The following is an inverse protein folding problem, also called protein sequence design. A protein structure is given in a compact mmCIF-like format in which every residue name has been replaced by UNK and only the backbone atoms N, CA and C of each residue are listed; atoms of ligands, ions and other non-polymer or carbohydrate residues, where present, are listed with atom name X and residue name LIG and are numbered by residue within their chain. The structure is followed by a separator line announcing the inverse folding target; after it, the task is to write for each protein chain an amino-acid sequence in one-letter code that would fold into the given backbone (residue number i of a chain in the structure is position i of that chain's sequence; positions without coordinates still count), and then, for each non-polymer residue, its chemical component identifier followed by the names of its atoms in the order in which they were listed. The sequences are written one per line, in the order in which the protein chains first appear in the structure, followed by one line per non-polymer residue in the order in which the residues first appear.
data_IF_515620294570
#
_entry.id   IF_515620294570
#
_cell.length_a   1.000
_cell.length_b   1.000
_cell.length_c   1.000
_cell.angle_alpha   90.00
_cell.angle_beta   90.00
_cell.angle_gamma   90.00
#
_symmetry.space_group_name_H-M   'P 1'
#
loop_
_entity.id
_entity.type
_entity.pdbx_description
1 polymer ?
#
# COMPACT_ATOMS: atom_id res chain seq x y z
N UNK A 1 -6.17 12.37 -7.53
CA UNK A 1 -6.09 12.46 -9.45
C UNK A 1 -4.66 13.26 -9.58
N UNK A 2 -3.59 13.08 -10.40
CA UNK A 2 -2.50 14.15 -10.55
C UNK A 2 -2.89 14.01 -12.16
N UNK A 3 -3.53 13.23 -13.01
CA UNK A 3 -3.66 13.31 -14.57
C UNK A 3 -3.68 13.96 -15.14
N UNK A 4 -3.06 14.17 -16.23
CA UNK A 4 -2.73 15.09 -17.20
C UNK A 4 -3.71 14.55 -18.75
N UNK A 5 -4.08 13.49 -18.90
CA UNK A 5 -3.75 12.60 -20.29
C UNK A 5 -5.21 12.46 -20.64
N UNK A 6 -5.44 11.33 -21.45
CA UNK A 6 -6.37 11.02 -22.75
C UNK A 6 -7.76 10.03 -21.47
N UNK A 7 -6.99 9.76 -19.92
CA UNK A 7 -7.40 9.14 -18.84
C UNK A 7 -7.27 9.81 -17.74
N UNK A 8 -8.46 9.45 -16.91
CA UNK A 8 -8.25 10.25 -15.50
C UNK A 8 -8.54 9.16 -14.53
N UNK A 9 -7.97 9.19 -13.44
CA UNK A 9 -9.09 9.08 -11.92
C UNK A 9 -10.29 9.55 -11.59
N UNK A 10 -11.41 9.20 -11.85
CA UNK A 10 -12.53 9.60 -10.84
C UNK A 10 -13.35 8.66 -10.03
N UNK A 11 -14.08 9.66 -9.21
CA UNK A 11 -14.92 8.71 -8.21
C UNK A 11 -16.36 8.31 -8.93
N UNK A 12 -16.53 7.13 -8.83
CA UNK A 12 -17.91 6.70 -9.53
C UNK A 12 -18.94 5.88 -8.25
N UNK A 13 -19.91 6.23 -8.33
CA UNK A 13 -21.35 5.89 -8.03
C UNK A 13 -21.67 4.27 -8.52
N UNK A 14 -21.62 2.89 -7.96
CA UNK A 14 -22.11 1.84 -7.92
C UNK A 14 -21.17 0.98 -8.81
N UNK A 15 -20.33 0.93 -7.78
CA UNK A 15 -19.84 -0.45 -9.03
C UNK A 15 -20.66 -1.57 -9.57
N UNK A 16 -20.47 -2.23 -10.89
CA UNK A 16 -21.28 -2.47 -11.75
C UNK A 16 -21.83 -4.25 -10.86
N UNK A 17 -20.55 -4.64 -10.38
CA UNK A 17 -20.84 -5.49 -10.01
C UNK A 17 -20.50 -6.10 -8.48
N UNK A 18 -21.30 -5.13 -7.32
CA UNK A 18 -21.25 -5.73 -6.46
C UNK A 18 -20.61 -5.38 -4.81
N UNK A 19 -19.82 -4.31 -5.48
CA UNK A 19 -19.26 -3.20 -3.74
C UNK A 19 -20.07 -2.10 -3.13
N UNK A 20 -20.83 -2.29 -2.18
CA UNK A 20 -22.24 -1.28 -2.25
C UNK A 20 -21.08 0.28 -2.11
N UNK A 21 -21.43 1.32 -2.82
CA UNK A 21 -20.97 2.57 -2.81
C UNK A 21 -20.02 3.23 -3.77
N UNK A 22 -18.87 3.60 -3.46
CA UNK A 22 -18.19 4.65 -4.75
C UNK A 22 -16.87 4.00 -4.60
N UNK A 23 -16.38 3.61 -5.77
CA UNK A 23 -14.98 3.54 -6.19
C UNK A 23 -14.34 4.46 -7.30
N UNK A 24 -12.90 4.34 -6.94
CA UNK A 24 -12.13 5.05 -7.99
C UNK A 24 -12.34 4.46 -9.17
N UNK A 25 -12.70 4.74 -10.28
CA UNK A 25 -12.71 4.59 -11.74
C UNK A 25 -11.40 5.16 -12.51
N UNK A 26 -11.39 4.47 -13.42
CA UNK A 26 -10.95 5.08 -14.81
C UNK A 26 -11.98 5.62 -15.80
N UNK A 27 -11.23 7.13 -16.39
CA UNK A 27 -12.47 7.78 -17.11
C UNK A 27 -11.97 7.78 -18.26
N UNK A 28 -12.50 7.50 -19.14
CA UNK A 28 -11.78 7.92 -20.91
C UNK A 28 -12.47 9.52 -21.44
N UNK A 29 -11.64 10.26 -21.37
CA UNK A 29 -11.53 11.24 -21.87
C UNK A 29 -11.56 11.73 -23.83
N UNK A 30 -10.80 10.75 -24.36
CA UNK A 30 -10.60 11.00 -25.56
C UNK A 30 -9.99 11.90 -25.92
N UNK A 31 -9.59 12.88 -25.32
CA UNK A 31 -8.37 13.42 -25.83
C UNK A 31 -7.28 13.86 -24.88
N UNK A 32 -5.93 13.86 -25.12
CA UNK A 32 -5.11 14.19 -23.85
C UNK A 32 -2.97 13.80 -24.53
N UNK A 33 -2.27 14.33 -24.26
CA UNK A 33 -1.01 14.01 -24.39
C UNK A 33 -0.43 13.10 -24.07
N UNK A 34 -1.22 12.26 -23.11
CA UNK A 34 -0.68 10.65 -22.48
C UNK A 34 -1.97 9.69 -22.49
N UNK A 35 -1.38 8.26 -22.64
CA UNK A 35 -2.32 7.83 -21.90
C UNK A 35 -2.47 7.00 -20.68
N UNK A 36 -1.82 8.04 -19.32
CA UNK A 36 -1.73 7.72 -18.32
C UNK A 36 -2.61 8.14 -17.31
N UNK A 37 -2.95 7.67 -16.55
CA UNK A 37 -3.64 8.16 -15.48
C UNK A 37 -3.11 8.06 -13.82
N UNK A 38 -2.57 8.83 -13.23
CA UNK A 38 -1.91 8.76 -11.82
C UNK A 38 -2.87 9.17 -11.05
N UNK A 39 -3.26 8.04 -9.67
CA UNK A 39 -3.64 8.41 -8.48
C UNK A 39 -2.73 8.26 -7.24
N UNK A 40 -2.21 9.67 -7.09
CA UNK A 40 -1.30 9.38 -5.42
C UNK A 40 -1.50 9.80 -4.11
N UNK A 41 -0.95 9.17 -3.18
CA UNK A 41 -1.62 9.38 -1.74
C UNK A 41 -1.03 10.57 -1.43
N UNK A 42 -1.30 11.37 -0.51
CA UNK A 42 -0.73 12.52 0.33
C UNK A 42 0.79 11.97 1.34
N UNK A 43 1.58 12.75 1.55
CA UNK A 43 2.70 12.23 2.40
C UNK A 43 2.10 11.35 3.98
N UNK A 44 2.52 9.83 3.58
CA UNK A 44 1.92 9.13 4.71
C UNK A 44 3.17 9.46 6.02
N UNK A 45 3.09 9.37 7.00
CA UNK A 45 3.62 8.83 8.35
C UNK A 45 4.29 7.91 8.22
N UNK A 46 4.92 7.72 9.89
CA UNK A 46 6.09 6.73 9.80
C UNK A 46 5.01 5.00 9.68
N UNK A 47 5.90 3.96 9.03
CA UNK A 47 5.23 2.94 8.71
C UNK A 47 5.91 1.86 9.17
N UNK A 48 4.97 1.03 10.29
CA UNK A 48 5.89 -0.04 10.90
C UNK A 48 6.24 -0.80 10.37
N UNK A 49 7.20 -1.97 10.51
CA UNK A 49 8.04 -3.02 9.64
C UNK A 49 6.82 -4.02 9.20
N UNK A 50 5.87 -4.49 9.80
CA UNK A 50 4.61 -5.30 9.50
C UNK A 50 3.58 -4.79 8.41
N UNK A 51 3.92 -3.07 8.35
CA UNK A 51 3.30 -2.76 7.06
C UNK A 51 2.72 -3.12 6.15
N UNK A 52 1.32 -3.42 5.80
CA UNK A 52 1.03 -4.27 5.08
C UNK A 52 -0.13 -3.06 3.86
N UNK A 53 -0.88 -3.54 2.80
CA UNK A 53 -1.60 -2.57 2.47
C UNK A 53 -2.91 -3.51 1.50
N UNK A 54 -4.24 -3.90 2.24
CA UNK A 54 -5.14 -4.12 1.30
C UNK A 54 -5.83 -3.36 0.29
N UNK A 55 -6.41 -3.80 -1.28
CA UNK A 55 -7.55 -3.51 -1.97
C UNK A 55 -7.83 -4.42 -2.82
N UNK A 56 -8.85 -3.71 -3.38
CA UNK A 56 -9.83 -4.62 -4.36
C UNK A 56 -9.55 -3.91 -6.03
N UNK A 57 -9.29 -4.71 -6.68
CA UNK A 57 -8.87 -4.04 -8.00
C UNK A 57 -10.22 -4.93 -9.07
N UNK A 58 -10.88 -4.25 -9.69
CA UNK A 58 -11.52 -4.72 -10.73
C UNK A 58 -10.83 -4.51 -12.30
N UNK A 59 -10.48 -5.05 -13.56
CA UNK A 59 -9.49 -5.03 -14.57
C UNK A 59 -10.22 -6.04 -15.63
N UNK A 60 -10.98 -4.90 -16.29
CA UNK A 60 -12.01 -6.15 -17.65
C UNK A 60 -11.79 -5.31 -19.03
N UNK A 61 -11.59 -5.63 -20.33
CA UNK A 61 -11.45 -5.49 -21.00
C UNK A 61 -9.97 -3.97 -21.26
N UNK A 62 -9.59 -3.87 -22.45
CA UNK A 62 -8.78 -2.99 -22.62
C UNK A 62 -7.48 -4.17 -22.57
N UNK A 63 -7.12 -4.75 -23.98
CA UNK A 63 -6.16 -6.05 -23.49
C UNK A 63 -5.09 -5.15 -23.72
N UNK A 64 -4.17 -4.14 -23.95
CA UNK A 64 -3.07 -2.94 -23.76
C UNK A 64 -3.05 -3.03 -22.45
N UNK A 65 -4.45 -2.87 -21.73
CA UNK A 65 -3.84 -1.59 -20.51
C UNK A 65 -3.28 -2.26 -19.19
N UNK A 66 -3.19 -1.33 -18.12
CA UNK A 66 -1.75 -1.57 -17.43
C UNK A 66 -2.29 -1.46 -15.92
N UNK A 67 -2.76 -2.30 -14.73
CA UNK A 67 -2.79 -1.38 -13.79
C UNK A 67 -1.25 -1.78 -12.77
N UNK A 68 -0.64 -0.61 -12.08
CA UNK A 68 0.54 -0.63 -11.36
C UNK A 68 0.51 -0.11 -10.20
N UNK A 69 1.05 -0.07 -9.22
CA UNK A 69 1.36 0.08 -7.78
C UNK A 69 2.88 0.54 -7.51
N UNK A 70 2.94 1.85 -7.18
CA UNK A 70 4.30 2.22 -7.01
C UNK A 70 3.91 2.49 -5.70
N UNK A 71 5.93 2.78 -4.88
CA UNK A 71 6.17 3.34 -3.73
C UNK A 71 7.16 4.35 -4.09
N UNK A 72 6.53 5.55 -3.85
CA UNK A 72 7.49 6.40 -3.74
C UNK A 72 8.11 7.05 -2.67
N UNK A 73 9.29 6.82 -2.13
CA UNK A 73 10.91 7.34 -1.67
C UNK A 73 11.12 8.07 -1.92
N UNK A 74 12.06 9.58 -1.50
CA UNK A 74 13.21 9.83 -1.55
C UNK A 74 13.19 10.31 -3.23
N UNK A 75 12.61 10.63 -3.84
CA UNK A 75 12.07 11.06 -5.37
C UNK A 75 12.61 9.37 -6.24
N UNK A 76 12.31 8.57 -5.08
CA UNK A 76 12.77 6.97 -6.32
C UNK A 76 11.15 6.53 -5.84
N UNK A 77 11.17 5.87 -7.45
CA UNK A 77 9.95 5.65 -7.92
C UNK A 77 10.04 3.53 -7.97
N UNK A 78 9.51 3.05 -6.89
CA UNK A 78 9.06 1.54 -6.78
C UNK A 78 8.64 0.58 -7.06
N UNK A 79 8.39 -0.38 -7.98
CA UNK A 79 7.48 -1.09 -8.29
C UNK A 79 6.82 -2.14 -7.35
N UNK A 80 6.06 -1.61 -6.44
CA UNK A 80 4.94 -2.85 -5.25
C UNK A 80 4.28 -3.99 -5.87
N UNK A 81 3.76 -3.46 -6.93
CA UNK A 81 2.46 -4.72 -7.74
C UNK A 81 2.47 -4.22 -9.12
N UNK A 82 1.66 -5.10 -9.97
CA UNK A 82 1.18 -4.91 -11.16
C UNK A 82 0.28 -6.36 -11.81
N UNK A 83 -0.56 -5.69 -12.92
CA UNK A 83 -1.24 -6.45 -13.55
C UNK A 83 -1.30 -5.94 -14.80
N UNK A 84 -1.43 -7.23 -15.64
CA UNK A 84 -1.08 -6.48 -17.41
C UNK A 84 -2.64 -7.59 -17.73
N UNK A 85 -3.14 -8.77 -17.40
CA UNK A 85 -4.09 -9.43 -17.91
C UNK A 85 -5.27 -9.10 -18.12
N UNK A 86 -6.28 -9.64 -18.34
CA UNK A 86 -7.52 -9.13 -18.20
C UNK A 86 -8.81 -10.26 -17.05
N UNK A 87 -8.75 -9.69 -16.05
CA UNK A 87 -9.11 -10.60 -14.74
C UNK A 87 -11.39 -11.01 -14.85
N UNK A 88 -11.21 -10.75 -16.20
CA UNK A 88 -12.77 -10.59 -15.99
C UNK A 88 -13.81 -10.35 -15.44
N UNK A 89 -14.94 -10.04 -15.71
CA UNK A 89 -15.69 -9.47 -15.09
C UNK A 89 -15.76 -9.79 -13.23
N UNK A 90 -14.77 -10.09 -12.47
CA UNK A 90 -14.92 -10.51 -11.14
C UNK A 90 -13.48 -9.33 -10.77
N UNK A 91 -14.25 -8.71 -9.28
CA UNK A 91 -13.15 -7.93 -8.12
C UNK A 91 -12.25 -9.18 -7.78
N UNK A 92 -10.98 -8.85 -7.34
CA UNK A 92 -9.58 -9.50 -6.99
C UNK A 92 -9.40 -8.33 -5.45
N UNK A 93 -9.04 -9.34 -4.68
CA UNK A 93 -8.37 -8.50 -3.74
C UNK A 93 -6.84 -8.86 -3.82
N UNK A 94 -6.22 -7.48 -3.45
CA UNK A 94 -4.31 -7.54 -3.20
C UNK A 94 -4.32 -7.21 -2.13
N UNK A 95 -3.36 -8.22 -1.12
CA UNK A 95 -1.87 -7.54 -0.13
C UNK A 95 -0.81 -7.43 -0.56
N UNK A 96 -0.46 -6.49 -0.01
CA UNK A 96 1.02 -5.58 -0.58
C UNK A 96 1.73 -5.02 0.86
N UNK A 97 3.37 -5.56 0.54
CA UNK A 97 3.86 -5.36 2.06
C UNK A 97 4.69 -4.07 1.72
N UNK A 98 4.55 -3.27 2.65
CA UNK A 98 4.98 -1.68 2.75
C UNK A 98 5.88 -1.98 3.21
N UNK A 99 5.92 -2.39 4.01
CA UNK A 99 7.05 -2.51 5.37
C UNK A 99 7.68 -1.21 5.77
N UNK A 100 8.73 -1.34 6.67
CA UNK A 100 9.07 0.38 7.53
C UNK A 100 9.60 1.51 6.81
N UNK A 101 8.88 2.21 7.13
CA UNK A 101 9.47 3.58 6.03
C UNK A 101 9.09 5.05 7.43
N UNK A 102 10.61 5.32 6.91
CA UNK A 102 10.59 7.00 7.67
C UNK A 102 9.04 7.74 7.01
N UNK A 103 8.62 8.93 7.67
CA UNK A 103 7.87 9.80 7.42
C UNK A 103 7.92 10.20 6.09
N UNK A 104 7.01 10.60 4.99
CA UNK A 104 7.13 11.34 3.95
C UNK A 104 6.95 10.54 2.17
N UNK A 105 6.92 9.04 2.88
CA UNK A 105 6.80 8.29 1.37
C UNK A 105 5.07 8.53 0.87
N UNK A 106 4.97 7.91 -0.23
CA UNK A 106 3.80 8.01 -1.07
C UNK A 106 3.23 6.79 -1.82
N UNK A 107 1.91 6.37 -1.93
CA UNK A 107 1.71 5.68 -3.15
C UNK A 107 1.38 6.30 -3.66
N UNK A 108 1.39 5.14 -5.00
CA UNK A 108 0.76 5.88 -6.39
C UNK A 108 0.01 4.52 -7.28
N UNK A 109 -1.39 4.82 -7.46
CA UNK A 109 -1.52 4.14 -8.24
C UNK A 109 -1.64 4.35 -10.25
N UNK A 110 -1.30 3.86 -11.51
CA UNK A 110 -1.32 3.88 -12.44
C UNK A 110 -2.08 3.10 -13.34
N UNK A 111 -2.48 3.97 -14.04
CA UNK A 111 -3.08 3.16 -15.02
C UNK A 111 -2.76 3.52 -16.64
N UNK A 112 -2.40 2.91 -17.76
CA UNK A 112 -1.84 3.08 -18.71
C UNK A 112 -2.22 3.03 -19.71
N UNK A 113 -2.64 3.08 -20.74
CA UNK A 113 -2.90 2.63 -22.35
C UNK A 113 -4.38 1.92 -22.37
N UNK A 114 -5.42 2.30 -21.49
CA UNK A 114 -7.01 2.19 -21.53
C UNK A 114 -7.70 2.96 -22.47
N UNK A 115 -8.07 1.83 -23.74
CA UNK A 115 -8.81 2.00 -24.82
C UNK A 115 -10.63 2.02 -23.71
N UNK A 116 -11.15 3.04 -24.65
CA UNK A 116 -12.71 2.40 -24.82
C UNK A 116 -13.65 1.37 -24.28
N UNK A 117 -12.91 0.72 -24.64
CA UNK A 117 -13.31 -0.96 -24.04
C UNK A 117 -13.05 -1.28 -23.04
N UNK A 118 -12.23 -0.84 -22.19
CA UNK A 118 -11.68 -0.90 -20.72
C UNK A 118 -12.43 -0.29 -20.00
N UNK A 119 -12.41 -1.26 -18.48
CA UNK A 119 -12.75 -0.78 -17.35
C UNK A 119 -11.58 -1.29 -16.63
N UNK A 120 -10.82 -0.36 -15.36
CA UNK A 120 -10.14 -0.08 -14.21
C UNK A 120 -10.67 0.55 -13.53
N UNK A 121 -10.92 -0.51 -11.95
CA UNK A 121 -11.57 0.23 -10.55
C UNK A 121 -10.59 -0.43 -9.57
N UNK A 122 -10.28 0.49 -8.51
CA UNK A 122 -9.78 -0.06 -7.27
C UNK A 122 -11.02 0.55 -5.95
N UNK A 123 -11.05 0.05 -5.09
CA UNK A 123 -11.72 -0.05 -3.99
C UNK A 123 -11.35 -0.15 -2.67
N UNK A 124 -11.74 -0.32 -1.32
CA UNK A 124 -11.33 -0.78 -0.23
C UNK A 124 -10.55 -0.72 0.43
N UNK A 125 -9.43 0.18 -0.21
CA UNK A 125 -7.66 0.53 0.13
C UNK A 125 -7.91 0.26 1.61
N UNK A 126 -7.30 -0.32 2.43
CA UNK A 126 -7.01 -0.04 3.92
C UNK A 126 -5.54 -0.29 4.13
N UNK A 127 -5.24 -0.16 5.27
CA UNK A 127 -3.75 -0.01 5.88
C UNK A 127 -4.00 -1.27 7.35
N UNK A 128 -3.50 -1.92 7.45
CA UNK A 128 -2.54 -2.99 8.12
C UNK A 128 -1.01 -2.42 9.37
N UNK A 129 -1.67 -2.38 10.20
CA UNK A 129 0.14 -1.96 10.99
C UNK A 129 1.19 -0.92 9.86
N UNK A 130 0.41 -0.07 9.75
CA UNK A 130 0.81 1.14 8.99
C UNK A 130 1.10 2.62 10.12
N UNK A 131 1.30 2.07 11.73
CA UNK A 131 1.28 3.26 12.46
C UNK A 131 2.49 2.24 13.50
N UNK A 132 3.67 3.27 14.14
CA UNK A 132 3.91 2.25 15.07
C UNK A 132 3.09 2.53 16.29
N UNK A 133 3.34 1.43 17.15
CA UNK A 133 2.81 0.90 18.22
C UNK A 133 2.55 2.31 19.55
N UNK A 134 1.92 2.51 20.00
CA UNK A 134 1.37 3.49 20.97
C UNK A 134 2.39 2.89 22.45
N UNK A 135 2.59 3.82 23.11
CA UNK A 135 2.87 3.42 24.28
C UNK A 135 1.97 2.63 25.28
N UNK A 136 2.24 1.50 25.76
CA UNK A 136 0.98 1.05 26.62
C UNK A 136 1.78 0.48 27.71
N UNK A 137 0.56 -0.50 28.78
CA UNK A 137 1.32 -1.58 29.89
C UNK A 137 1.05 -2.77 28.77
N UNK A 138 2.72 -3.23 29.03
CA UNK A 138 2.51 -4.38 28.28
C UNK A 138 1.84 -5.73 28.83
N UNK A 139 1.12 -6.83 27.72
CA UNK A 139 0.39 -8.08 28.47
C UNK A 139 1.29 -8.53 28.27
N UNK A 140 1.63 -9.95 29.17
CA UNK A 140 2.02 -10.84 29.56
C UNK A 140 2.54 -11.57 28.31
N UNK A 141 4.04 -11.73 27.81
CA UNK A 141 4.84 -12.72 26.64
C UNK A 141 5.26 -10.72 25.33
N UNK A 142 4.75 -9.70 26.23
CA UNK A 142 5.10 -8.70 25.19
C UNK A 142 6.67 -8.20 25.58
N UNK A 143 7.28 -7.47 24.79
CA UNK A 143 8.67 -7.14 25.26
C UNK A 143 8.53 -5.42 25.42
N UNK A 144 8.44 -4.62 26.56
CA UNK A 144 8.37 -3.55 26.61
C UNK A 144 9.96 -2.30 25.89
N UNK A 145 9.94 -1.84 24.91
CA UNK A 145 10.48 -1.04 24.08
C UNK A 145 11.11 -0.05 25.45
N UNK A 146 12.51 1.22 24.78
CA UNK A 146 12.38 2.35 25.56
C UNK A 146 11.41 3.38 25.91
N UNK A 147 11.32 3.23 24.91
CA UNK A 147 9.51 4.66 24.44
C UNK A 147 8.49 4.37 24.91
N UNK A 148 8.45 2.99 25.82
CA UNK A 148 7.16 2.52 26.49
C UNK A 148 6.33 1.69 25.67
N UNK A 149 6.44 1.44 24.14
CA UNK A 149 5.74 0.36 23.46
C UNK A 149 6.14 -0.80 23.50
N UNK A 150 5.04 -1.36 23.13
CA UNK A 150 5.22 -3.47 23.44
C UNK A 150 5.08 -3.96 22.37
N UNK A 151 6.07 -4.53 22.16
CA UNK A 151 6.37 -5.63 20.78
C UNK A 151 6.47 -7.22 21.16
N UNK A 152 5.94 -8.07 19.89
CA UNK A 152 5.81 -9.45 20.25
C UNK A 152 7.05 -10.19 20.66
N UNK A 153 6.92 -10.91 21.95
CA UNK A 153 8.98 -12.02 22.00
C UNK A 153 9.27 -12.34 20.36
N UNK A 154 8.28 -12.50 19.43
CA UNK A 154 8.86 -12.93 17.80
C UNK A 154 9.75 -11.40 17.07
N UNK A 155 9.46 -10.40 17.85
CA UNK A 155 9.76 -8.99 16.74
C UNK A 155 11.10 -8.59 17.74
N UNK A 156 11.40 -9.50 18.77
CA UNK A 156 13.27 -9.29 19.61
C UNK A 156 14.50 -9.64 18.41
N UNK A 157 15.30 -8.71 17.93
CA UNK A 157 16.40 -9.31 17.20
C UNK A 157 15.75 -9.95 16.34
N UNK A 158 15.27 -9.40 15.05
CA UNK A 158 14.73 -9.85 13.94
C UNK A 158 15.49 -8.96 12.91
N UNK A 159 15.74 -8.38 13.20
CA UNK A 159 16.73 -7.41 12.37
C UNK A 159 15.70 -5.89 11.87
N UNK A 160 14.81 -6.04 12.18
CA UNK A 160 13.48 -5.09 12.08
C UNK A 160 13.54 -3.62 13.45
N UNK A 161 13.23 -2.65 13.26
CA UNK A 161 13.02 -1.79 14.25
C UNK A 161 11.35 -1.57 14.67
N UNK A 162 11.07 -2.45 15.32
CA UNK A 162 9.19 -2.65 15.56
C UNK A 162 9.43 -1.98 17.12
N UNK A 163 10.26 -1.39 18.05
CA UNK A 163 10.10 -0.37 18.75
C UNK A 163 9.92 0.75 18.49
N UNK A 164 10.40 1.12 17.02
CA UNK A 164 10.65 2.38 16.59
C UNK A 164 11.82 3.37 17.22
N UNK A 165 12.49 2.65 18.05
CA UNK A 165 13.76 3.46 19.27
C UNK A 165 14.58 2.58 18.82
N UNK A 166 14.70 1.74 18.11
CA UNK A 166 16.06 0.54 18.03
C UNK A 166 15.99 -0.62 19.68
N UNK A 167 15.40 -0.32 20.74
CA UNK A 167 15.56 -0.98 21.74
C UNK A 167 15.46 -2.70 21.69
N UNK A 168 14.75 -2.88 20.90
CA UNK A 168 14.17 -4.42 20.36
C UNK A 168 15.44 -5.02 19.61
N UNK A 169 16.35 -4.71 18.72
CA UNK A 169 17.20 -4.68 18.18
C UNK A 169 18.36 -4.56 18.77
N UNK A 170 18.32 -3.78 20.31
CA UNK A 170 19.78 -3.30 20.73
C UNK A 170 20.47 -4.33 21.14
N UNK A 171 21.89 -4.68 21.13
CA UNK A 171 22.65 -5.00 21.31
C UNK A 171 22.94 -5.99 22.92
N UNK A 172 22.27 -5.29 23.89
CA UNK A 172 22.28 -5.84 25.43
C UNK A 172 20.88 -6.79 25.04
N UNK A 173 19.96 -6.30 24.69
CA UNK A 173 18.15 -7.06 24.27
C UNK A 173 19.04 -8.08 23.73
N UNK A 174 19.37 -8.34 22.35
CA UNK A 174 20.16 -9.37 21.40
C UNK A 174 20.52 -10.65 22.07
N UNK A 175 21.91 -10.19 22.92
CA UNK A 175 22.37 -11.27 23.89
C UNK A 175 21.56 -11.84 25.32
N UNK A 176 20.74 -11.85 24.68
CA UNK A 176 19.28 -12.83 25.57
C UNK A 176 19.08 -13.63 24.36
N UNK A 177 18.89 -13.34 23.27
CA UNK A 177 18.19 -13.92 21.94
C UNK A 177 19.40 -14.42 21.04
N UNK A 178 20.52 -14.99 21.46
CA UNK A 178 21.30 -15.79 20.52
C UNK A 178 21.30 -16.30 19.32
N UNK A 179 20.39 -17.01 19.11
CA UNK A 179 19.41 -17.95 18.51
C UNK A 179 19.06 -17.06 17.54
N UNK A 180 18.84 -15.83 17.51
CA UNK A 180 17.95 -14.71 16.42
C UNK A 180 18.68 -14.12 15.74
N UNK A 181 20.14 -13.94 16.42
CA UNK A 181 21.21 -13.16 16.22
C UNK A 181 22.32 -13.38 14.94
#
# INVERSE_FOLDING_TARGET
DISYGSIRWVRAMGSPYGHDGYAAKILHLGEGISDIADFETFSLGTADTSCIMNFYYYKHGGEAATLQLYLLVNDVELTLWYIFEDMGEIWQNQTVGILAHDPGWKLRFRASNLDASGNILIDDIHFENCVLPTPSACKNGQFPCNNGVCVNESQICDYSDDCGDWSDESPDTCQLYPERC
#
